data_IF_002591532966
#
_entry.id   IF_002591532966
#
_cell.length_a   1.000
_cell.length_b   1.000
_cell.length_c   1.000
_cell.angle_alpha   90.00
_cell.angle_beta   90.00
_cell.angle_gamma   90.00
#
_symmetry.space_group_name_H-M   'P 1'
#
loop_
_entity.id
_entity.type
_entity.pdbx_description
1 polymer ?
2 non-polymer ?
3 non-polymer ?
4 non-polymer ?
5 water ?
#
# COMPACT_ATOMS: atom_id res chain seq x y z
N UNK A 2 -10.46 -11.29 22.90
CA UNK A 2 -11.21 -10.29 22.05
C UNK A 2 -10.27 -9.36 21.32
N UNK A 3 -10.38 -9.36 20.01
CA UNK A 3 -9.39 -8.64 19.25
C UNK A 3 -10.09 -7.65 18.36
N UNK A 4 -9.32 -6.67 17.84
CA UNK A 4 -9.83 -5.72 16.87
C UNK A 4 -9.06 -6.01 15.58
N UNK A 5 -9.77 -6.04 14.48
CA UNK A 5 -9.12 -6.16 13.17
C UNK A 5 -9.19 -4.81 12.47
N UNK A 6 -8.04 -4.41 11.93
CA UNK A 6 -7.96 -3.23 11.07
C UNK A 6 -7.78 -3.76 9.65
N UNK A 7 -8.74 -3.44 8.77
CA UNK A 7 -8.68 -3.90 7.39
C UNK A 7 -8.64 -2.71 6.45
N UNK A 8 -7.64 -2.66 5.58
CA UNK A 8 -7.66 -1.69 4.51
C UNK A 8 -7.83 -2.47 3.21
N UNK A 9 -8.95 -2.24 2.56
CA UNK A 9 -9.25 -2.88 1.29
C UNK A 9 -9.44 -1.77 0.28
N UNK A 10 -8.76 -1.89 -0.87
CA UNK A 10 -8.79 -0.81 -1.85
C UNK A 10 -8.94 -1.37 -3.27
N UNK A 11 -9.40 -0.51 -4.17
CA UNK A 11 -9.57 -0.91 -5.56
C UNK A 11 -9.73 0.32 -6.41
N UNK A 12 -9.30 0.20 -7.67
CA UNK A 12 -9.54 1.22 -8.68
C UNK A 12 -10.85 0.85 -9.32
N UNK A 13 -11.84 1.74 -9.21
CA UNK A 13 -13.15 1.49 -9.85
C UNK A 13 -13.44 2.50 -10.97
N UNK A 14 -12.38 3.17 -11.43
CA UNK A 14 -12.53 4.17 -12.49
C UNK A 14 -12.14 5.55 -12.00
N UNK A 15 -11.83 6.46 -12.92
CA UNK A 15 -11.30 7.75 -12.50
C UNK A 15 -11.56 8.83 -13.57
N UNK A 16 -11.41 10.07 -13.16
CA UNK A 16 -11.68 11.19 -14.04
C UNK A 16 -10.46 11.55 -14.90
N UNK A 17 -10.68 11.67 -16.21
CA UNK A 17 -9.71 12.22 -17.17
C UNK A 17 -8.50 11.35 -17.48
N UNK A 18 -8.56 10.08 -17.08
CA UNK A 18 -7.42 9.19 -17.16
C UNK A 18 -7.28 8.53 -15.81
N UNK A 19 -6.07 8.07 -15.50
CA UNK A 19 -5.81 7.37 -14.23
C UNK A 19 -5.47 8.38 -13.12
N UNK A 20 -6.25 9.45 -13.05
CA UNK A 20 -5.85 10.67 -12.35
C UNK A 20 -6.38 10.76 -10.92
N UNK A 21 -7.70 10.68 -10.75
CA UNK A 21 -8.30 10.87 -9.44
C UNK A 21 -9.66 10.18 -9.37
N UNK A 22 -9.95 9.64 -8.18
CA UNK A 22 -11.28 9.13 -7.85
C UNK A 22 -12.29 10.27 -7.85
N UNK A 23 -13.44 10.06 -8.50
CA UNK A 23 -14.50 11.05 -8.49
C UNK A 23 -15.30 10.95 -7.20
N UNK A 24 -15.61 12.08 -6.56
CA UNK A 24 -16.33 12.07 -5.29
C UNK A 24 -17.65 11.28 -5.30
N UNK A 25 -18.39 11.31 -6.40
CA UNK A 25 -19.69 10.61 -6.42
C UNK A 25 -19.49 9.11 -6.21
N UNK A 26 -18.36 8.56 -6.66
CA UNK A 26 -18.09 7.13 -6.48
C UNK A 26 -17.76 6.81 -5.02
N UNK A 27 -17.09 7.73 -4.32
CA UNK A 27 -16.84 7.57 -2.89
C UNK A 27 -18.14 7.63 -2.10
N UNK A 28 -19.07 8.48 -2.51
CA UNK A 28 -20.34 8.61 -1.81
C UNK A 28 -21.12 7.30 -1.95
N UNK A 29 -20.99 6.66 -3.10
CA UNK A 29 -21.66 5.35 -3.30
C UNK A 29 -21.08 4.28 -2.38
N UNK A 30 -19.76 4.23 -2.26
CA UNK A 30 -19.11 3.29 -1.36
C UNK A 30 -19.49 3.58 0.07
N UNK A 31 -19.58 4.86 0.40
CA UNK A 31 -19.96 5.27 1.74
C UNK A 31 -21.32 4.72 2.16
N UNK A 32 -22.28 4.73 1.25
CA UNK A 32 -23.61 4.23 1.58
C UNK A 32 -23.54 2.79 2.03
N UNK A 33 -22.77 1.98 1.32
CA UNK A 33 -22.59 0.58 1.68
C UNK A 33 -21.91 0.42 3.04
N UNK A 34 -20.83 1.14 3.28
CA UNK A 34 -20.17 0.98 4.55
C UNK A 34 -21.01 1.55 5.71
N UNK A 35 -21.77 2.61 5.44
CA UNK A 35 -22.67 3.16 6.46
C UNK A 35 -23.66 2.10 6.89
N UNK A 36 -24.21 1.38 5.92
CA UNK A 36 -25.15 0.30 6.24
C UNK A 36 -24.47 -0.81 7.03
N UNK A 37 -23.27 -1.22 6.60
CA UNK A 37 -22.54 -2.27 7.32
C UNK A 37 -22.26 -1.86 8.76
N UNK A 38 -21.98 -0.57 8.98
CA UNK A 38 -21.68 -0.08 10.33
C UNK A 38 -22.97 -0.09 11.16
N UNK A 39 -24.06 0.35 10.56
CA UNK A 39 -25.37 0.32 11.24
C UNK A 39 -25.74 -1.11 11.65
N UNK A 40 -25.46 -2.08 10.78
CA UNK A 40 -25.76 -3.49 11.06
C UNK A 40 -24.80 -4.14 12.05
N UNK A 41 -23.72 -3.46 12.40
CA UNK A 41 -22.75 -4.04 13.31
C UNK A 41 -21.75 -4.99 12.68
N UNK A 42 -21.69 -5.04 11.34
CA UNK A 42 -20.68 -5.85 10.65
C UNK A 42 -19.28 -5.29 10.89
N UNK A 43 -19.18 -3.96 10.76
CA UNK A 43 -17.96 -3.26 11.11
C UNK A 43 -18.27 -2.23 12.18
N UNK A 44 -17.26 -1.87 12.95
CA UNK A 44 -17.40 -0.94 14.06
C UNK A 44 -17.15 0.51 13.62
N UNK A 45 -16.23 0.70 12.68
CA UNK A 45 -16.00 2.06 12.18
C UNK A 45 -15.30 1.99 10.82
N UNK A 46 -15.23 3.13 10.12
CA UNK A 46 -14.55 3.12 8.83
C UNK A 46 -14.18 4.53 8.48
N UNK A 47 -13.25 4.65 7.53
CA UNK A 47 -12.89 5.93 6.91
C UNK A 47 -12.66 5.62 5.43
N UNK A 48 -13.26 6.42 4.56
CA UNK A 48 -13.12 6.25 3.11
C UNK A 48 -12.31 7.42 2.55
N UNK A 49 -11.35 7.09 1.70
CA UNK A 49 -10.64 8.15 0.98
C UNK A 49 -10.11 7.60 -0.35
N UNK A 50 -9.19 8.33 -0.99
CA UNK A 50 -8.56 7.82 -2.19
C UNK A 50 -7.09 8.26 -2.17
N UNK A 51 -6.28 7.55 -2.93
CA UNK A 51 -4.96 8.08 -3.36
C UNK A 51 -4.94 7.89 -4.88
N UNK A 52 -4.81 8.98 -5.63
CA UNK A 52 -4.88 8.89 -7.07
C UNK A 52 -6.22 8.28 -7.46
N UNK A 53 -6.17 7.27 -8.32
CA UNK A 53 -7.38 6.58 -8.80
C UNK A 53 -7.77 5.36 -7.96
N UNK A 54 -7.20 5.22 -6.78
CA UNK A 54 -7.51 4.06 -5.92
C UNK A 54 -8.37 4.44 -4.74
N UNK A 55 -9.55 3.81 -4.71
CA UNK A 55 -10.54 4.07 -3.67
C UNK A 55 -10.22 3.20 -2.43
N UNK A 56 -10.09 3.85 -1.28
CA UNK A 56 -9.59 3.22 -0.05
C UNK A 56 -10.70 3.03 0.98
N UNK A 57 -10.89 1.77 1.41
CA UNK A 57 -11.81 1.47 2.51
C UNK A 57 -11.02 1.04 3.76
N UNK A 58 -10.98 1.89 4.78
CA UNK A 58 -10.29 1.61 6.02
C UNK A 58 -11.37 1.23 7.05
N UNK A 59 -11.35 -0.01 7.51
CA UNK A 59 -12.43 -0.52 8.38
C UNK A 59 -11.89 -1.16 9.62
N UNK A 60 -12.59 -0.95 10.75
CA UNK A 60 -12.27 -1.69 11.96
C UNK A 60 -13.49 -2.55 12.31
N UNK A 61 -13.19 -3.73 12.83
CA UNK A 61 -14.25 -4.71 13.10
C UNK A 61 -13.72 -5.78 14.00
N UNK A 62 -14.56 -6.77 14.34
CA UNK A 62 -14.09 -7.83 15.22
C UNK A 62 -14.22 -9.20 14.57
N UNK A 63 -14.03 -9.24 13.26
CA UNK A 63 -14.34 -10.44 12.47
C UNK A 63 -13.11 -11.15 11.91
N UNK A 64 -11.91 -10.67 12.26
CA UNK A 64 -10.67 -11.37 11.91
C UNK A 64 -10.17 -11.06 10.52
N UNK A 65 -9.01 -11.58 10.20
CA UNK A 65 -8.40 -11.43 8.86
C UNK A 65 -9.14 -12.33 7.85
N UNK A 66 -9.18 -11.90 6.58
CA UNK A 66 -9.82 -12.69 5.52
C UNK A 66 -11.25 -13.12 5.89
N UNK A 67 -12.01 -12.20 6.45
CA UNK A 67 -13.42 -12.45 6.77
C UNK A 67 -14.27 -12.28 5.53
N UNK A 68 -15.04 -13.31 5.20
CA UNK A 68 -15.88 -13.25 4.02
C UNK A 68 -16.86 -12.07 4.03
N UNK A 69 -17.53 -11.82 5.15
CA UNK A 69 -18.51 -10.78 5.18
C UNK A 69 -17.87 -9.36 5.07
N UNK A 70 -16.74 -9.14 5.71
CA UNK A 70 -16.05 -7.84 5.58
C UNK A 70 -15.58 -7.67 4.12
N UNK A 71 -15.00 -8.72 3.57
CA UNK A 71 -14.55 -8.63 2.20
C UNK A 71 -15.71 -8.46 1.24
N UNK A 72 -16.85 -9.11 1.49
CA UNK A 72 -18.00 -8.94 0.61
C UNK A 72 -18.61 -7.55 0.73
N UNK A 73 -18.57 -6.97 1.93
CA UNK A 73 -18.99 -5.59 2.12
C UNK A 73 -18.11 -4.66 1.26
N UNK A 74 -16.81 -4.89 1.29
CA UNK A 74 -15.90 -4.06 0.47
C UNK A 74 -16.21 -4.25 -1.00
N UNK A 75 -16.37 -5.51 -1.43
CA UNK A 75 -16.72 -5.80 -2.81
C UNK A 75 -17.97 -5.08 -3.24
N UNK A 76 -19.01 -5.10 -2.40
CA UNK A 76 -20.25 -4.44 -2.76
C UNK A 76 -20.09 -2.92 -2.85
N UNK A 77 -19.30 -2.35 -1.94
CA UNK A 77 -19.01 -0.93 -1.96
C UNK A 77 -18.29 -0.58 -3.28
N UNK A 78 -17.33 -1.40 -3.65
CA UNK A 78 -16.63 -1.20 -4.95
C UNK A 78 -17.59 -1.32 -6.13
N UNK A 79 -18.48 -2.32 -6.09
CA UNK A 79 -19.43 -2.48 -7.18
C UNK A 79 -20.38 -1.29 -7.30
N UNK A 80 -20.84 -0.74 -6.18
CA UNK A 80 -21.72 0.41 -6.24
C UNK A 80 -20.97 1.65 -6.77
N UNK A 81 -19.71 1.77 -6.33
CA UNK A 81 -18.84 2.86 -6.79
C UNK A 81 -18.59 2.72 -8.28
N UNK A 82 -18.36 1.50 -8.75
CA UNK A 82 -18.09 1.27 -10.17
C UNK A 82 -19.33 1.56 -11.02
N UNK A 83 -20.51 1.25 -10.48
CA UNK A 83 -21.74 1.57 -11.22
C UNK A 83 -21.87 3.08 -11.44
N UNK A 84 -21.59 3.85 -10.40
CA UNK A 84 -21.59 5.30 -10.52
C UNK A 84 -20.51 5.75 -11.52
N UNK A 85 -19.34 5.12 -11.46
CA UNK A 85 -18.26 5.44 -12.41
C UNK A 85 -18.71 5.22 -13.86
N UNK A 86 -19.39 4.12 -14.09
CA UNK A 86 -19.87 3.79 -15.43
C UNK A 86 -20.97 4.78 -15.88
N UNK A 87 -21.89 5.12 -14.98
CA UNK A 87 -22.94 6.09 -15.25
C UNK A 87 -22.36 7.47 -15.58
N UNK A 88 -21.22 7.79 -14.96
CA UNK A 88 -20.51 9.06 -15.22
C UNK A 88 -19.55 8.96 -16.40
N UNK A 89 -19.45 7.81 -17.02
CA UNK A 89 -18.54 7.63 -18.14
C UNK A 89 -17.08 7.85 -17.74
N UNK A 90 -16.77 7.56 -16.50
CA UNK A 90 -15.37 7.67 -16.06
C UNK A 90 -14.45 6.72 -16.82
N UNK A 91 -13.18 7.11 -16.93
CA UNK A 91 -12.20 6.23 -17.53
C UNK A 91 -11.98 4.96 -16.69
N UNK A 92 -11.94 3.80 -17.36
CA UNK A 92 -11.60 2.52 -16.71
C UNK A 92 -12.58 2.16 -15.59
N UNK A 93 -13.86 2.43 -15.81
CA UNK A 93 -14.87 2.08 -14.82
C UNK A 93 -14.75 0.60 -14.44
N UNK A 94 -14.74 0.32 -13.13
CA UNK A 94 -14.51 -1.05 -12.65
C UNK A 94 -13.15 -1.67 -12.92
N UNK A 95 -12.12 -0.84 -13.13
CA UNK A 95 -10.79 -1.34 -13.51
C UNK A 95 -10.30 -2.56 -12.77
N UNK A 96 -10.32 -2.50 -11.44
CA UNK A 96 -9.67 -3.55 -10.64
C UNK A 96 -10.65 -4.64 -10.24
N UNK A 97 -11.88 -4.56 -10.71
CA UNK A 97 -12.86 -5.60 -10.38
C UNK A 97 -12.78 -6.62 -11.50
N UNK A 98 -11.85 -7.56 -11.34
CA UNK A 98 -11.50 -8.51 -12.40
C UNK A 98 -12.51 -9.64 -12.53
N UNK A 99 -13.12 -10.01 -11.41
CA UNK A 99 -14.17 -11.02 -11.41
C UNK A 99 -15.55 -10.41 -11.57
N UNK A 100 -16.44 -11.16 -12.21
CA UNK A 100 -17.82 -10.74 -12.37
C UNK A 100 -18.52 -10.87 -11.03
N UNK A 101 -18.10 -11.86 -10.24
CA UNK A 101 -18.74 -12.11 -8.95
C UNK A 101 -17.73 -12.35 -7.83
N UNK A 102 -18.23 -12.27 -6.61
CA UNK A 102 -17.40 -12.39 -5.43
C UNK A 102 -17.55 -13.78 -4.85
N UNK A 103 -16.45 -14.34 -4.33
CA UNK A 103 -16.56 -15.52 -3.46
C UNK A 103 -15.36 -15.63 -2.52
N UNK A 104 -15.66 -15.88 -1.26
CA UNK A 104 -14.64 -16.12 -0.26
C UNK A 104 -14.07 -14.84 0.29
N UNK A 105 -13.26 -14.16 -0.52
CA UNK A 105 -12.66 -12.90 -0.12
C UNK A 105 -12.17 -12.19 -1.37
N UNK A 106 -11.65 -10.96 -1.24
CA UNK A 106 -11.30 -10.19 -2.44
C UNK A 106 -10.00 -10.57 -3.09
N UNK A 107 -9.16 -11.35 -2.38
CA UNK A 107 -7.83 -11.68 -2.87
C UNK A 107 -7.93 -12.50 -4.13
N UNK A 108 -7.32 -12.02 -5.21
CA UNK A 108 -7.42 -12.71 -6.49
C UNK A 108 -8.56 -12.22 -7.35
N UNK A 109 -9.36 -11.30 -6.81
CA UNK A 109 -10.47 -10.72 -7.56
C UNK A 109 -10.11 -9.34 -8.12
N UNK A 110 -8.96 -8.82 -7.71
CA UNK A 110 -8.52 -7.48 -8.13
C UNK A 110 -8.19 -6.48 -7.02
N UNK A 111 -9.07 -6.34 -6.01
CA UNK A 111 -8.80 -5.42 -4.89
C UNK A 111 -7.59 -5.82 -4.08
N UNK A 112 -6.89 -4.84 -3.50
CA UNK A 112 -5.78 -5.12 -2.61
C UNK A 112 -6.24 -5.07 -1.18
N UNK A 113 -5.56 -5.82 -0.32
CA UNK A 113 -5.94 -5.86 1.08
C UNK A 113 -4.73 -5.95 1.98
N UNK A 114 -4.73 -5.12 3.03
CA UNK A 114 -3.79 -5.27 4.13
C UNK A 114 -4.62 -5.30 5.39
N UNK A 115 -4.47 -6.33 6.22
CA UNK A 115 -5.28 -6.36 7.44
C UNK A 115 -4.52 -7.06 8.54
N UNK A 116 -4.82 -6.64 9.77
CA UNK A 116 -4.19 -7.26 10.94
C UNK A 116 -5.22 -7.37 12.06
N UNK A 117 -5.32 -8.56 12.62
CA UNK A 117 -6.11 -8.77 13.83
C UNK A 117 -5.18 -8.68 15.01
N UNK A 118 -5.46 -7.76 15.92
CA UNK A 118 -4.55 -7.47 17.00
C UNK A 118 -5.27 -7.36 18.33
N UNK A 119 -4.50 -7.41 19.41
CA UNK A 119 -4.99 -6.97 20.71
C UNK A 119 -4.59 -5.51 20.88
N UNK A 120 -5.58 -4.62 20.99
CA UNK A 120 -5.27 -3.19 21.18
C UNK A 120 -4.36 -3.00 22.39
N UNK A 121 -3.28 -2.25 22.21
CA UNK A 121 -2.32 -1.99 23.27
C UNK A 121 -2.84 -0.92 24.23
N UNK A 122 -2.05 -0.54 25.24
CA UNK A 122 -2.51 0.44 26.23
C UNK A 122 -3.04 1.67 25.51
N UNK A 123 -2.35 2.04 24.43
CA UNK A 123 -2.94 2.89 23.39
C UNK A 123 -2.46 2.28 22.06
N UNK A 124 -3.20 2.53 20.99
CA UNK A 124 -2.95 1.86 19.72
C UNK A 124 -2.84 2.89 18.60
N UNK A 125 -1.69 3.60 18.56
CA UNK A 125 -1.44 4.52 17.41
C UNK A 125 -0.95 3.72 16.21
N UNK A 126 -1.45 4.07 15.03
CA UNK A 126 -1.04 3.38 13.81
C UNK A 126 -0.87 4.42 12.71
N UNK A 127 -0.12 4.01 11.68
CA UNK A 127 -0.10 4.79 10.44
C UNK A 127 -0.47 3.87 9.30
N UNK A 128 -1.30 4.38 8.42
CA UNK A 128 -1.72 3.64 7.24
C UNK A 128 -1.16 4.39 6.01
N UNK A 129 -0.44 3.67 5.17
CA UNK A 129 0.19 4.25 3.97
C UNK A 129 -0.47 3.67 2.73
N UNK A 130 -0.85 4.53 1.80
CA UNK A 130 -1.53 4.09 0.60
C UNK A 130 -0.86 4.75 -0.60
N UNK A 131 -0.52 3.96 -1.60
CA UNK A 131 0.27 4.49 -2.73
C UNK A 131 -0.43 4.29 -4.03
N UNK A 132 -0.21 5.22 -4.96
CA UNK A 132 -0.73 5.08 -6.31
C UNK A 132 0.45 5.13 -7.27
N UNK A 133 0.31 4.34 -8.33
CA UNK A 133 1.28 4.21 -9.44
C UNK A 133 2.53 3.41 -9.10
N UNK A 134 2.39 2.43 -8.22
CA UNK A 134 3.50 1.56 -7.92
C UNK A 134 3.01 0.19 -7.43
N UNK A 135 3.93 -0.60 -6.90
CA UNK A 135 3.59 -1.96 -6.52
C UNK A 135 4.05 -2.22 -5.08
N UNK A 136 3.61 -3.36 -4.50
CA UNK A 136 3.89 -3.61 -3.08
C UNK A 136 5.36 -3.53 -2.68
N UNK A 137 6.26 -3.98 -3.56
CA UNK A 137 7.68 -3.93 -3.24
C UNK A 137 8.19 -2.52 -3.02
N UNK A 138 7.40 -1.51 -3.38
CA UNK A 138 7.78 -0.12 -3.07
C UNK A 138 7.94 0.11 -1.56
N UNK A 139 7.34 -0.76 -0.73
CA UNK A 139 7.47 -0.58 0.70
C UNK A 139 8.68 -1.34 1.28
N UNK A 140 9.40 -2.10 0.45
CA UNK A 140 10.54 -2.87 0.99
C UNK A 140 11.60 -2.02 1.62
N UNK A 141 12.06 -0.99 0.90
CA UNK A 141 13.12 -0.14 1.44
C UNK A 141 12.63 0.62 2.69
N UNK A 142 11.43 1.23 2.62
CA UNK A 142 10.97 1.88 3.86
C UNK A 142 10.80 0.95 5.05
N UNK A 143 10.25 -0.25 4.84
CA UNK A 143 10.11 -1.17 5.98
C UNK A 143 11.44 -1.67 6.52
N UNK A 144 12.39 -1.94 5.63
CA UNK A 144 13.74 -2.25 6.08
C UNK A 144 14.26 -1.12 6.96
N UNK A 145 14.08 0.12 6.51
CA UNK A 145 14.60 1.23 7.30
C UNK A 145 13.90 1.35 8.65
N UNK A 146 12.57 1.27 8.63
CA UNK A 146 11.79 1.44 9.88
C UNK A 146 12.15 0.42 10.93
N UNK A 147 12.34 -0.83 10.47
CA UNK A 147 12.43 -1.94 11.42
C UNK A 147 13.80 -2.51 11.60
N UNK A 148 14.76 -2.15 10.76
CA UNK A 148 16.08 -2.75 10.87
C UNK A 148 17.25 -1.77 10.83
N UNK A 149 17.04 -0.56 10.30
CA UNK A 149 18.18 0.34 10.11
C UNK A 149 18.33 1.30 11.27
N UNK A 150 19.43 1.17 12.02
CA UNK A 150 19.61 2.01 13.21
C UNK A 150 19.92 3.48 12.87
N UNK A 151 20.17 3.78 11.59
CA UNK A 151 20.32 5.18 11.14
C UNK A 151 18.95 5.80 10.84
N UNK A 152 17.92 4.96 10.80
CA UNK A 152 16.54 5.43 10.66
C UNK A 152 15.80 5.45 11.99
N UNK A 153 15.96 4.34 12.74
CA UNK A 153 15.17 4.06 13.96
C UNK A 153 16.15 3.91 15.11
N UNK A 154 16.54 5.02 15.73
CA UNK A 154 17.55 4.91 16.79
C UNK A 154 17.01 4.15 18.03
N UNK A 155 15.70 3.92 18.07
CA UNK A 155 15.17 3.03 19.13
C UNK A 155 15.87 1.69 19.14
N UNK A 156 16.30 1.21 17.98
CA UNK A 156 17.00 -0.09 17.90
C UNK A 156 18.25 -0.07 18.75
N UNK A 157 18.87 1.09 18.88
CA UNK A 157 20.10 1.26 19.63
C UNK A 157 19.84 1.67 21.08
N UNK A 158 18.88 2.57 21.29
CA UNK A 158 18.78 3.20 22.60
C UNK A 158 17.69 2.65 23.50
N UNK A 159 16.70 1.98 22.90
CA UNK A 159 15.47 1.59 23.58
C UNK A 159 15.57 0.12 23.91
N UNK A 160 15.69 -0.17 25.21
CA UNK A 160 15.95 -1.55 25.54
C UNK A 160 14.85 -2.51 25.03
N UNK A 161 13.61 -2.02 24.91
CA UNK A 161 12.52 -2.87 24.42
C UNK A 161 12.62 -3.30 22.96
N UNK A 162 13.47 -2.61 22.18
CA UNK A 162 13.60 -2.81 20.73
C UNK A 162 14.93 -3.44 20.31
N UNK A 163 15.87 -3.49 21.23
CA UNK A 163 17.21 -4.00 21.00
C UNK A 163 17.24 -5.40 20.38
N UNK A 164 16.24 -6.22 20.71
CA UNK A 164 16.14 -7.58 20.18
C UNK A 164 15.78 -7.64 18.71
N UNK A 165 15.37 -6.51 18.16
CA UNK A 165 15.13 -6.47 16.73
C UNK A 165 13.81 -7.00 16.24
N UNK A 166 13.69 -7.06 14.92
CA UNK A 166 12.46 -7.40 14.23
C UNK A 166 12.76 -8.45 13.19
N UNK A 167 11.72 -9.21 12.83
CA UNK A 167 11.85 -10.20 11.78
C UNK A 167 10.84 -9.91 10.67
N UNK A 168 11.19 -10.35 9.48
CA UNK A 168 10.47 -10.01 8.27
C UNK A 168 9.98 -11.26 7.57
N UNK A 169 8.69 -11.28 7.28
CA UNK A 169 8.10 -12.33 6.44
C UNK A 169 8.22 -11.87 5.00
N UNK A 170 9.12 -12.50 4.26
CA UNK A 170 9.42 -12.11 2.88
C UNK A 170 8.75 -13.10 1.93
N UNK A 171 7.84 -12.62 1.10
CA UNK A 171 7.11 -13.46 0.14
C UNK A 171 7.80 -13.46 -1.21
N UNK A 172 8.12 -14.64 -1.71
CA UNK A 172 8.53 -14.77 -3.08
C UNK A 172 7.24 -14.81 -3.90
N UNK A 173 6.89 -13.72 -4.55
CA UNK A 173 5.56 -13.62 -5.15
C UNK A 173 5.49 -14.41 -6.44
N UNK A 174 6.63 -14.77 -7.01
CA UNK A 174 6.62 -15.58 -8.23
C UNK A 174 6.35 -17.03 -7.89
N UNK A 175 6.96 -17.51 -6.80
CA UNK A 175 6.85 -18.92 -6.41
C UNK A 175 5.79 -19.18 -5.33
N UNK A 176 5.28 -18.12 -4.72
CA UNK A 176 4.27 -18.28 -3.68
C UNK A 176 4.77 -19.02 -2.44
N UNK A 177 5.96 -18.68 -1.98
CA UNK A 177 6.51 -19.23 -0.75
C UNK A 177 7.10 -18.08 0.04
N UNK A 178 7.12 -18.20 1.36
CA UNK A 178 7.64 -17.13 2.21
C UNK A 178 8.73 -17.65 3.15
N UNK A 179 9.63 -16.76 3.56
CA UNK A 179 10.69 -17.08 4.51
C UNK A 179 10.69 -16.01 5.59
N UNK A 180 11.07 -16.37 6.81
CA UNK A 180 11.25 -15.41 7.92
C UNK A 180 12.72 -15.11 8.10
N UNK A 181 13.13 -13.83 8.09
CA UNK A 181 14.52 -13.47 8.31
C UNK A 181 14.56 -12.44 9.44
N UNK A 182 15.48 -12.62 10.37
CA UNK A 182 15.52 -11.80 11.57
C UNK A 182 16.67 -10.79 11.49
N UNK A 183 16.39 -9.53 11.86
CA UNK A 183 17.42 -8.50 11.98
C UNK A 183 17.85 -8.39 13.44
N UNK A 184 19.12 -8.04 13.69
CA UNK A 184 20.10 -7.68 12.69
C UNK A 184 20.90 -8.85 12.13
N UNK A 185 20.72 -10.06 12.67
CA UNK A 185 21.61 -11.15 12.31
C UNK A 185 21.59 -11.49 10.82
N UNK A 186 20.41 -11.41 10.21
CA UNK A 186 20.25 -11.87 8.83
C UNK A 186 20.03 -10.73 7.82
N UNK A 187 20.46 -9.54 8.19
CA UNK A 187 20.21 -8.39 7.28
C UNK A 187 20.84 -8.53 5.89
N UNK A 188 22.03 -9.15 5.79
CA UNK A 188 22.67 -9.25 4.47
C UNK A 188 21.88 -10.20 3.57
N UNK A 189 21.36 -11.28 4.16
CA UNK A 189 20.49 -12.19 3.41
C UNK A 189 19.16 -11.52 3.04
N UNK A 190 18.58 -10.83 4.02
CA UNK A 190 17.35 -10.08 3.79
C UNK A 190 17.48 -9.14 2.56
N UNK A 191 18.54 -8.33 2.56
CA UNK A 191 18.75 -7.35 1.48
C UNK A 191 19.04 -8.00 0.13
N UNK A 192 19.70 -9.16 0.16
CA UNK A 192 19.94 -9.91 -1.07
C UNK A 192 18.62 -10.27 -1.75
N UNK A 193 17.58 -10.53 -0.96
CA UNK A 193 16.24 -10.73 -1.51
C UNK A 193 15.44 -9.45 -1.79
N UNK A 194 15.24 -8.63 -0.76
CA UNK A 194 14.26 -7.55 -0.91
C UNK A 194 14.77 -6.44 -1.80
N UNK A 195 16.06 -6.47 -2.12
CA UNK A 195 16.62 -5.56 -3.13
C UNK A 195 16.06 -5.77 -4.53
N UNK A 196 15.31 -6.86 -4.73
CA UNK A 196 14.57 -7.15 -5.97
C UNK A 196 13.08 -7.10 -5.68
N UNK A 197 12.50 -5.89 -5.65
CA UNK A 197 11.16 -5.74 -5.02
C UNK A 197 10.02 -6.26 -5.87
N UNK A 198 10.30 -6.57 -7.13
CA UNK A 198 9.27 -7.12 -8.01
C UNK A 198 9.04 -8.58 -7.68
N UNK A 199 10.03 -9.19 -7.05
CA UNK A 199 9.94 -10.63 -6.76
C UNK A 199 9.77 -10.93 -5.27
N UNK A 200 10.59 -10.29 -4.44
CA UNK A 200 10.58 -10.56 -3.01
C UNK A 200 10.01 -9.37 -2.28
N UNK A 201 8.87 -9.56 -1.62
CA UNK A 201 8.14 -8.45 -0.99
C UNK A 201 8.02 -8.71 0.50
N UNK A 202 8.37 -7.72 1.32
CA UNK A 202 8.04 -7.87 2.76
C UNK A 202 6.53 -7.80 2.94
N UNK A 203 5.97 -8.86 3.54
CA UNK A 203 4.52 -8.95 3.72
C UNK A 203 4.11 -8.58 5.14
N UNK A 204 4.88 -9.03 6.13
CA UNK A 204 4.60 -8.71 7.54
C UNK A 204 5.91 -8.55 8.26
N UNK A 205 5.85 -7.81 9.36
CA UNK A 205 6.99 -7.61 10.24
C UNK A 205 6.53 -7.93 11.66
N UNK A 206 7.39 -8.63 12.40
CA UNK A 206 7.10 -8.97 13.79
C UNK A 206 8.24 -8.57 14.67
N UNK A 207 7.95 -8.21 15.92
CA UNK A 207 8.99 -8.00 16.89
C UNK A 207 9.56 -9.34 17.35
N UNK A 208 10.88 -9.47 17.41
CA UNK A 208 11.48 -10.77 17.79
C UNK A 208 11.15 -11.20 19.22
N UNK A 209 11.22 -10.29 20.18
CA UNK A 209 11.12 -10.66 21.60
C UNK A 209 9.82 -11.43 21.92
N UNK A 210 8.70 -10.96 21.38
CA UNK A 210 7.37 -11.44 21.74
C UNK A 210 6.50 -11.80 20.53
N UNK A 211 7.10 -11.83 19.35
CA UNK A 211 6.39 -12.12 18.11
C UNK A 211 5.20 -11.20 17.87
N UNK A 212 5.25 -9.99 18.41
CA UNK A 212 4.17 -9.02 18.17
C UNK A 212 4.11 -8.60 16.69
N UNK A 213 2.92 -8.69 16.10
CA UNK A 213 2.71 -8.30 14.71
C UNK A 213 2.78 -6.79 14.63
N UNK A 214 3.73 -6.26 13.85
CA UNK A 214 3.98 -4.82 13.79
C UNK A 214 3.55 -4.12 12.49
N UNK A 215 3.57 -4.83 11.37
CA UNK A 215 3.20 -4.22 10.07
C UNK A 215 2.71 -5.27 9.11
N UNK A 216 1.81 -4.89 8.21
CA UNK A 216 1.33 -5.74 7.15
C UNK A 216 1.22 -4.91 5.85
N UNK A 217 1.58 -5.56 4.73
CA UNK A 217 1.58 -4.96 3.39
C UNK A 217 0.63 -5.77 2.49
N UNK A 218 -0.11 -5.09 1.63
CA UNK A 218 -0.93 -5.78 0.63
C UNK A 218 -0.03 -6.42 -0.42
N UNK A 219 -0.23 -7.70 -0.69
CA UNK A 219 0.67 -8.37 -1.64
C UNK A 219 -0.03 -8.84 -2.90
N UNK A 220 -1.25 -8.37 -3.14
CA UNK A 220 -1.89 -8.63 -4.43
C UNK A 220 -1.03 -7.99 -5.55
N UNK A 221 -0.75 -8.75 -6.59
CA UNK A 221 -0.06 -8.19 -7.74
C UNK A 221 -0.87 -8.50 -9.01
N UNK A 222 -1.41 -7.45 -9.62
CA UNK A 222 -2.30 -7.58 -10.79
C UNK A 222 -1.64 -8.31 -11.95
N UNK A 223 -0.36 -8.02 -12.20
CA UNK A 223 0.37 -8.72 -13.26
C UNK A 223 0.24 -10.23 -13.08
N UNK A 224 0.46 -10.66 -11.85
CA UNK A 224 0.51 -12.09 -11.53
C UNK A 224 -0.90 -12.67 -11.39
N UNK A 225 -1.88 -11.82 -11.10
CA UNK A 225 -3.26 -12.29 -11.02
C UNK A 225 -3.84 -12.42 -12.42
N UNK A 226 -3.53 -11.45 -13.29
CA UNK A 226 -4.14 -11.36 -14.62
C UNK A 226 -3.32 -12.06 -15.72
N UNK A 227 -2.03 -12.23 -15.49
CA UNK A 227 -1.14 -12.81 -16.50
C UNK A 227 -0.74 -11.80 -17.57
N UNK A 228 -1.00 -10.52 -17.27
CA UNK A 228 -0.61 -9.43 -18.16
C UNK A 228 -0.82 -8.12 -17.41
N UNK A 229 -0.30 -7.02 -17.96
CA UNK A 229 -0.42 -5.72 -17.31
C UNK A 229 -1.84 -5.18 -17.47
N UNK A 230 -2.51 -4.89 -16.35
CA UNK A 230 -3.86 -4.30 -16.35
C UNK A 230 -3.92 -3.07 -15.43
N UNK A 231 -2.77 -2.72 -14.87
CA UNK A 231 -2.68 -1.56 -14.02
C UNK A 231 -1.56 -1.77 -13.03
N UNK A 232 -1.28 -0.74 -12.25
CA UNK A 232 -0.34 -0.85 -11.14
C UNK A 232 -1.11 -1.38 -9.92
N UNK A 233 -0.46 -2.22 -9.13
CA UNK A 233 -1.15 -2.86 -7.99
C UNK A 233 -1.63 -1.80 -7.01
N UNK A 234 -0.82 -0.79 -6.76
CA UNK A 234 -1.15 0.32 -5.88
C UNK A 234 -1.41 -0.13 -4.45
N UNK A 235 -0.34 -0.32 -3.70
CA UNK A 235 -0.37 -1.06 -2.45
C UNK A 235 -0.64 -0.21 -1.20
N UNK A 236 -1.04 -0.90 -0.14
CA UNK A 236 -1.29 -0.28 1.14
C UNK A 236 -0.53 -1.01 2.23
N UNK A 237 -0.25 -0.31 3.33
CA UNK A 237 0.45 -0.92 4.43
C UNK A 237 -0.06 -0.32 5.73
N UNK A 238 -0.14 -1.15 6.76
CA UNK A 238 -0.50 -0.69 8.09
C UNK A 238 0.70 -0.89 9.02
N UNK A 239 1.08 0.15 9.75
CA UNK A 239 2.20 0.06 10.67
C UNK A 239 1.74 0.46 12.07
N UNK A 240 1.92 -0.45 13.04
CA UNK A 240 1.68 -0.08 14.45
C UNK A 240 2.86 0.68 15.04
N UNK A 241 2.58 1.65 15.90
CA UNK A 241 3.61 2.59 16.36
C UNK A 241 3.79 2.60 17.87
N UNK A 242 4.95 3.07 18.31
CA UNK A 242 5.22 3.38 19.73
C UNK A 242 5.27 2.11 20.58
N UNK A 243 5.54 2.29 21.88
CA UNK A 243 5.53 1.13 22.83
C UNK A 243 6.52 0.03 22.38
N UNK A 244 7.70 0.41 21.95
CA UNK A 244 8.70 -0.58 21.55
C UNK A 244 8.61 -1.01 20.09
N UNK A 245 7.71 -0.35 19.37
CA UNK A 245 7.66 -0.37 17.90
C UNK A 245 8.13 1.02 17.44
N UNK A 246 8.44 1.14 16.15
CA UNK A 246 8.91 2.46 15.69
C UNK A 246 7.95 3.57 16.12
N UNK A 247 8.54 4.69 16.52
CA UNK A 247 7.76 5.91 16.77
C UNK A 247 7.14 6.39 15.46
N UNK A 248 6.05 7.14 15.53
CA UNK A 248 5.53 7.78 14.32
C UNK A 248 6.66 8.42 13.51
N UNK A 249 7.53 9.16 14.19
CA UNK A 249 8.61 9.87 13.49
C UNK A 249 9.60 8.97 12.83
N UNK A 250 9.82 7.75 13.34
CA UNK A 250 10.70 6.77 12.70
C UNK A 250 10.03 6.13 11.48
N UNK A 251 8.73 5.90 11.56
CA UNK A 251 8.01 5.46 10.38
C UNK A 251 8.08 6.53 9.28
N UNK A 252 7.86 7.79 9.65
CA UNK A 252 7.91 8.87 8.66
C UNK A 252 9.32 9.13 8.12
N UNK A 253 10.34 8.95 8.98
CA UNK A 253 11.74 9.09 8.56
C UNK A 253 12.02 8.18 7.35
N UNK A 254 11.41 7.00 7.33
CA UNK A 254 11.66 6.00 6.31
C UNK A 254 11.12 6.40 4.93
N UNK A 255 10.27 7.42 4.90
CA UNK A 255 9.74 7.99 3.66
C UNK A 255 10.31 9.36 3.33
N UNK A 256 11.27 9.85 4.12
CA UNK A 256 11.83 11.18 3.89
C UNK A 256 12.71 11.20 2.65
N UNK A 257 13.19 10.02 2.26
CA UNK A 257 13.95 9.89 1.00
C UNK A 257 12.99 9.35 -0.07
N UNK A 258 12.76 10.09 -1.16
CA UNK A 258 11.80 9.68 -2.20
C UNK A 258 12.46 8.72 -3.17
N UNK A 259 12.46 7.44 -2.82
CA UNK A 259 13.19 6.48 -3.61
C UNK A 259 12.49 6.12 -4.90
N UNK A 260 13.26 5.60 -5.84
CA UNK A 260 12.72 5.15 -7.09
C UNK A 260 11.94 3.86 -6.95
N UNK A 261 10.71 3.86 -7.47
CA UNK A 261 9.82 2.71 -7.38
C UNK A 261 9.24 2.42 -8.77
N UNK A 262 8.91 1.16 -9.01
CA UNK A 262 8.44 0.79 -10.35
C UNK A 262 6.95 1.06 -10.52
N UNK A 263 6.55 1.44 -11.72
CA UNK A 263 5.15 1.71 -12.02
C UNK A 263 5.07 2.93 -12.92
N UNK A 264 4.50 4.01 -12.40
CA UNK A 264 4.37 5.27 -13.12
C UNK A 264 3.74 5.03 -14.49
N UNK A 265 4.10 5.79 -15.51
CA UNK A 265 3.39 5.70 -16.79
C UNK A 265 3.34 4.29 -17.35
N UNK A 266 2.11 3.81 -17.66
CA UNK A 266 1.94 2.52 -18.36
C UNK A 266 2.53 1.34 -17.61
N UNK A 267 2.72 1.50 -16.29
CA UNK A 267 3.31 0.43 -15.46
C UNK A 267 4.68 0.02 -15.93
N UNK A 268 5.40 0.93 -16.58
CA UNK A 268 6.61 0.56 -17.30
C UNK A 268 7.83 1.37 -16.91
N UNK A 269 7.80 2.09 -15.79
CA UNK A 269 8.92 3.01 -15.48
C UNK A 269 9.27 3.09 -14.01
N UNK A 270 10.50 3.47 -13.70
CA UNK A 270 10.87 3.88 -12.35
C UNK A 270 10.72 5.38 -12.19
N UNK A 271 10.15 5.78 -11.06
CA UNK A 271 10.01 7.19 -10.72
C UNK A 271 10.03 7.33 -9.20
N UNK A 272 10.29 8.51 -8.71
CA UNK A 272 10.40 8.72 -7.26
C UNK A 272 9.06 8.71 -6.55
N UNK A 273 9.05 8.06 -5.39
CA UNK A 273 7.84 8.02 -4.56
C UNK A 273 7.64 9.36 -3.84
N UNK A 274 6.56 10.06 -4.16
CA UNK A 274 6.34 11.41 -3.66
C UNK A 274 5.32 11.38 -2.52
N UNK A 275 5.76 11.67 -1.30
CA UNK A 275 4.79 11.72 -0.18
C UNK A 275 3.99 13.01 -0.26
N UNK A 276 2.66 12.89 -0.20
CA UNK A 276 1.78 14.03 -0.44
C UNK A 276 0.63 14.11 0.56
N UNK A 277 0.07 15.31 0.65
CA UNK A 277 -1.18 15.54 1.36
C UNK A 277 -2.33 14.89 0.60
N UNK A 278 -3.48 14.81 1.28
CA UNK A 278 -4.70 14.30 0.65
C UNK A 278 -5.07 15.09 -0.61
N UNK A 279 -4.96 16.41 -0.55
CA UNK A 279 -5.35 17.26 -1.68
C UNK A 279 -4.40 17.04 -2.87
N UNK A 280 -3.18 16.60 -2.60
CA UNK A 280 -2.19 16.38 -3.68
C UNK A 280 -2.09 14.92 -4.08
N UNK A 281 -3.02 14.09 -3.58
CA UNK A 281 -2.97 12.66 -3.89
C UNK A 281 -3.69 12.35 -5.21
N UNK A 282 -3.07 12.77 -6.30
CA UNK A 282 -3.62 12.59 -7.62
C UNK A 282 -2.45 12.52 -8.61
N UNK A 283 -2.63 11.82 -9.71
CA UNK A 283 -1.54 11.55 -10.64
C UNK A 283 -1.62 12.50 -11.83
N UNK A 284 -0.50 13.16 -12.15
CA UNK A 284 -0.50 14.21 -13.16
C UNK A 284 0.64 13.98 -14.16
N UNK A 285 1.78 14.67 -13.99
CA UNK A 285 2.87 14.55 -14.95
C UNK A 285 3.26 13.07 -15.17
N UNK A 286 3.19 12.61 -16.43
CA UNK A 286 3.58 11.24 -16.79
C UNK A 286 2.80 10.21 -15.94
N UNK A 287 1.57 10.59 -15.59
CA UNK A 287 0.68 9.73 -14.75
C UNK A 287 1.31 9.46 -13.37
N UNK A 288 1.93 10.48 -12.80
CA UNK A 288 2.52 10.40 -11.46
C UNK A 288 3.03 11.76 -11.07
N UNK A 289 4.26 11.82 -10.53
CA UNK A 289 5.06 10.68 -10.07
C UNK A 289 4.23 9.84 -9.10
N UNK A 290 4.70 8.64 -8.79
CA UNK A 290 3.99 7.80 -7.79
C UNK A 290 3.70 8.63 -6.54
N UNK A 291 2.51 8.43 -5.96
CA UNK A 291 2.05 9.26 -4.82
C UNK A 291 1.87 8.40 -3.59
N UNK A 292 2.27 8.94 -2.45
CA UNK A 292 2.10 8.23 -1.16
C UNK A 292 1.32 9.10 -0.18
N UNK A 293 0.18 8.57 0.28
CA UNK A 293 -0.65 9.24 1.29
C UNK A 293 -0.42 8.52 2.63
N UNK A 294 -0.22 9.26 3.69
CA UNK A 294 -0.05 8.64 5.02
C UNK A 294 -1.04 9.22 6.00
N UNK A 295 -1.82 8.34 6.64
CA UNK A 295 -2.83 8.77 7.61
C UNK A 295 -2.55 8.17 8.97
N UNK A 296 -2.53 9.02 10.00
CA UNK A 296 -2.31 8.51 11.36
C UNK A 296 -3.64 8.41 12.07
N UNK A 297 -3.79 7.33 12.82
CA UNK A 297 -5.00 7.12 13.63
C UNK A 297 -4.61 6.60 14.99
N UNK A 298 -5.55 6.70 15.94
CA UNK A 298 -5.52 5.83 17.11
C UNK A 298 -6.75 4.92 17.04
N UNK A 299 -6.56 3.66 17.39
CA UNK A 299 -7.67 2.71 17.42
C UNK A 299 -8.07 2.51 18.89
N UNK A 300 -9.36 2.70 19.16
CA UNK A 300 -9.86 2.64 20.55
C UNK A 300 -11.19 1.89 20.58
N UNK A 301 -11.12 0.66 21.06
CA UNK A 301 -12.30 -0.21 21.12
C UNK A 301 -12.98 -0.29 19.76
N UNK A 302 -12.15 -0.41 18.74
CA UNK A 302 -12.66 -0.52 17.39
C UNK A 302 -13.04 0.79 16.74
N UNK A 303 -12.86 1.89 17.45
CA UNK A 303 -13.13 3.22 16.90
C UNK A 303 -11.86 3.76 16.22
N UNK A 304 -12.04 4.42 15.08
CA UNK A 304 -10.91 5.09 14.42
C UNK A 304 -10.90 6.55 14.77
N UNK A 305 -9.92 6.95 15.57
CA UNK A 305 -9.77 8.33 15.96
C UNK A 305 -8.75 8.93 15.00
N UNK A 306 -9.13 10.04 14.37
CA UNK A 306 -8.32 10.62 13.28
C UNK A 306 -9.15 10.66 12.01
N UNK A 307 -8.51 10.79 10.83
CA UNK A 307 -7.06 10.72 10.64
C UNK A 307 -6.39 12.08 10.77
N UNK A 308 -5.10 12.02 11.00
CA UNK A 308 -4.21 13.13 10.71
C UNK A 308 -3.44 12.84 9.41
N UNK A 309 -3.39 13.84 8.53
CA UNK A 309 -2.73 13.72 7.22
C UNK A 309 -1.23 13.95 7.48
N UNK A 310 -0.47 12.87 7.41
CA UNK A 310 0.89 12.87 7.89
C UNK A 310 1.90 13.67 7.04
N UNK A 311 1.82 13.50 5.72
CA UNK A 311 2.81 14.17 4.88
C UNK A 311 2.40 15.58 4.50
N UNK A 312 1.21 16.02 4.91
CA UNK A 312 0.80 17.40 4.65
C UNK A 312 1.43 18.30 5.70
N UNK A 313 2.70 18.61 5.51
CA UNK A 313 3.50 19.25 6.55
C UNK A 313 4.79 19.75 5.90
N UNK A 314 5.34 20.88 6.38
CA UNK A 314 6.50 21.44 5.74
C UNK A 314 7.76 20.58 5.85
N UNK A 315 7.80 19.65 6.79
CA UNK A 315 9.00 18.81 6.93
C UNK A 315 9.19 17.89 5.74
N UNK A 316 8.18 17.79 4.88
CA UNK A 316 8.32 16.99 3.65
C UNK A 316 8.39 17.82 2.38
N UNK A 317 8.47 19.14 2.51
CA UNK A 317 8.56 19.99 1.32
C UNK A 317 9.83 19.73 0.49
N UNK A 318 10.97 19.54 1.13
CA UNK A 318 12.19 19.21 0.36
C UNK A 318 12.11 17.81 -0.24
N UNK A 319 11.45 16.88 0.44
CA UNK A 319 11.26 15.55 -0.12
C UNK A 319 10.48 15.65 -1.44
N UNK A 320 9.44 16.47 -1.46
CA UNK A 320 8.64 16.65 -2.67
C UNK A 320 9.46 17.36 -3.76
N UNK A 321 10.21 18.38 -3.37
CA UNK A 321 11.04 19.09 -4.35
C UNK A 321 12.05 18.11 -4.97
N UNK A 322 12.72 17.30 -4.16
CA UNK A 322 13.67 16.34 -4.71
C UNK A 322 12.96 15.36 -5.62
N UNK A 323 11.78 14.90 -5.24
CA UNK A 323 11.01 14.02 -6.13
C UNK A 323 10.75 14.68 -7.50
N UNK A 324 10.38 15.95 -7.49
CA UNK A 324 10.21 16.67 -8.75
C UNK A 324 11.48 16.76 -9.59
N UNK A 325 12.60 17.05 -8.94
CA UNK A 325 13.87 17.16 -9.66
C UNK A 325 14.29 15.80 -10.23
N UNK A 326 14.13 14.75 -9.42
CA UNK A 326 14.47 13.41 -9.88
C UNK A 326 13.52 12.97 -11.00
N UNK A 327 12.23 13.34 -10.89
CA UNK A 327 11.31 12.95 -11.96
C UNK A 327 11.76 13.51 -13.28
N UNK A 328 12.18 14.79 -13.28
CA UNK A 328 12.65 15.39 -14.52
C UNK A 328 13.90 14.67 -15.04
N UNK A 329 14.84 14.39 -14.15
CA UNK A 329 16.06 13.70 -14.56
C UNK A 329 15.74 12.34 -15.13
N UNK A 330 14.89 11.57 -14.44
CA UNK A 330 14.53 10.27 -15.00
C UNK A 330 13.91 10.39 -16.38
N UNK A 331 13.02 11.37 -16.54
CA UNK A 331 12.26 11.52 -17.79
C UNK A 331 13.15 11.81 -18.98
N UNK A 332 14.34 12.40 -18.77
CA UNK A 332 15.23 12.68 -19.90
C UNK A 332 15.81 11.43 -20.50
N UNK A 333 15.60 10.27 -19.84
CA UNK A 333 16.04 8.99 -20.39
C UNK A 333 15.07 8.44 -21.42
N UNK A 334 13.87 9.00 -21.52
CA UNK A 334 12.92 8.47 -22.52
C UNK A 334 12.69 6.98 -22.26
N UNK A 335 12.64 6.18 -23.33
CA UNK A 335 12.28 4.76 -23.20
C UNK A 335 13.46 3.85 -22.92
N UNK A 336 14.52 4.37 -22.30
CA UNK A 336 15.68 3.57 -21.94
C UNK A 336 15.69 3.14 -20.49
N UNK A 337 16.13 1.92 -20.23
CA UNK A 337 16.49 1.48 -18.88
C UNK A 337 17.62 2.38 -18.42
N UNK A 338 17.68 2.70 -17.12
CA UNK A 338 16.81 2.17 -16.07
C UNK A 338 15.57 3.03 -15.75
N UNK A 339 15.22 4.03 -16.57
CA UNK A 339 13.93 4.67 -16.40
C UNK A 339 12.80 3.70 -16.79
N UNK A 340 12.92 3.11 -17.97
CA UNK A 340 12.02 2.03 -18.38
C UNK A 340 12.35 0.79 -17.56
N UNK A 341 11.33 -0.02 -17.28
CA UNK A 341 11.56 -1.24 -16.48
C UNK A 341 12.40 -2.28 -17.20
N UNK A 342 13.03 -3.11 -16.37
CA UNK A 342 13.80 -4.28 -16.82
C UNK A 342 12.93 -5.27 -17.59
N UNK A 343 13.56 -6.04 -18.48
CA UNK A 343 12.79 -6.90 -19.40
C UNK A 343 11.88 -7.89 -18.67
N UNK A 344 12.32 -8.48 -17.57
CA UNK A 344 11.47 -9.48 -16.91
C UNK A 344 10.12 -8.93 -16.42
N UNK A 345 10.07 -7.62 -16.15
CA UNK A 345 8.83 -6.98 -15.74
C UNK A 345 8.09 -6.31 -16.91
N UNK A 346 8.80 -5.96 -17.98
CA UNK A 346 8.16 -5.45 -19.20
C UNK A 346 7.42 -6.56 -19.92
N UNK A 347 7.76 -7.79 -19.56
CA UNK A 347 7.23 -8.92 -20.30
C UNK A 347 5.73 -9.02 -20.13
N UNK A 348 5.21 -8.37 -19.08
CA UNK A 348 3.76 -8.32 -18.84
C UNK A 348 3.05 -7.23 -19.62
N UNK A 349 3.82 -6.31 -20.20
CA UNK A 349 3.22 -5.30 -21.06
C UNK A 349 3.11 -5.87 -22.45
N UNK A 350 2.64 -5.04 -23.39
CA UNK A 350 2.58 -5.37 -24.80
C UNK A 350 3.95 -5.23 -25.52
N UNK A 351 4.96 -4.75 -24.82
CA UNK A 351 6.29 -4.65 -25.45
C UNK A 351 6.72 -5.92 -26.24
N UNK A 352 6.53 -7.11 -25.64
CA UNK A 352 6.89 -8.33 -26.38
C UNK A 352 6.25 -8.44 -27.77
N UNK A 353 5.00 -7.98 -27.92
CA UNK A 353 4.30 -8.10 -29.20
C UNK A 353 5.06 -7.43 -30.36
N UNK A 361 13.92 -9.86 -38.57
CA UNK A 361 14.92 -9.51 -39.58
C UNK A 361 16.36 -9.80 -39.12
N UNK A 362 16.49 -10.33 -37.90
CA UNK A 362 17.80 -10.64 -37.36
C UNK A 362 18.57 -11.66 -38.19
N UNK A 363 19.84 -11.35 -38.45
CA UNK A 363 20.72 -12.23 -39.20
C UNK A 363 21.95 -12.62 -38.39
N UNK A 364 22.28 -13.91 -38.42
CA UNK A 364 23.45 -14.43 -37.73
C UNK A 364 24.71 -13.62 -38.04
X LIG B 1 -3.55 2.59 -12.12
X LIG B 1 -3.00 1.23 -11.74
X LIG B 1 -3.32 3.61 -11.04
X LIG B 1 -4.93 2.53 -12.74
X LIG B 1 -2.64 3.23 -13.31
X LIG B 1 -2.32 2.51 -14.50
X LIG B 1 -1.12 3.27 -15.06
X LIG B 1 -1.14 3.79 -16.48
X LIG B 1 -0.30 4.96 -16.71
X LIG C 1 -3.78 0.30 -10.01
X LIG D 1 -3.92 3.54 -9.13
X LIG E 1 -6.63 3.49 -12.94
X LIG F 1 -9.79 16.36 14.50
X LIG F 1 -9.22 15.21 13.68
X LIG F 1 -9.67 13.96 14.27
X LIG F 1 -9.71 15.28 12.24
X LIG F 1 -7.70 15.21 13.72
X LIG F 1 -7.13 16.59 13.42
X LIG F 1 -7.62 17.50 14.38
X LIG F 1 -5.61 16.55 13.44
#
# INVERSE_FOLDING_TARGET
>A
MMKTTISVIKADIGSLAGHHIVHPDTMAAANKVLASAKEQGIILDYYITHVGDDLQLIMTHTRGELDTKVHETAWNAFKEAAKVAKDLGLYAAGQDLLSDSFSGNVRGLGPGVAEMEIEERASEPIAIFMADKTEPGAYNLPLYKMFADPFNTPGLVIDPTMHGGFKFEVLDVYQGEAVMLSAPQEIYDLLALIGTPARYVIRRVYRNEDNLLAAVVSIERLNLIAGKYVGKDDPVMIVRLQHGLPALGEALEAFAFPHLVPGWMRGSHYGPLMPVSQRDAKATRFDGPPRLLGLGFNVKNGRLVGPTDLFDDPAFDETRRLANIVADYMRRHGPFMPHRLEPTEMEYTTLPLILEKLKDRFKKESDVYKAKESIYAKEESQGHD
>B hetero
1 13P P O1P O2P O3P O1 C1 C2 C3 O3
>C hetero
1 MG MG
>D hetero
1 MG MG
>E hetero
1 MG MG
>F hetero
1 MPD C1 C2 O2 CM C3 C4 O4 C5
#
